data_IF_512813814860
#
_entry.id   IF_512813814860
#
_cell.length_a   1.000
_cell.length_b   1.000
_cell.length_c   1.000
_cell.angle_alpha   90.00
_cell.angle_beta   90.00
_cell.angle_gamma   90.00
#
_symmetry.space_group_name_H-M   'P 1'
#
loop_
_entity.id
_entity.type
_entity.pdbx_description
1 polymer ?
#
# COMPACT_ATOMS: atom_id res chain seq x y z
N UNK A 1 0.29 16.40 -1.07
CA UNK A 1 0.80 15.44 0.19
C UNK A 1 1.81 14.46 -0.22
N UNK A 2 2.46 13.80 -0.16
CA UNK A 2 3.21 12.54 -0.66
C UNK A 2 3.16 11.82 1.08
N UNK A 3 3.26 10.19 0.77
CA UNK A 3 3.11 9.41 2.01
C UNK A 3 3.63 8.66 1.16
N UNK A 4 4.84 7.73 2.05
CA UNK A 4 5.27 6.08 2.13
C UNK A 4 4.49 5.29 3.22
N UNK A 5 3.97 4.25 2.00
CA UNK A 5 3.31 3.16 2.74
C UNK A 5 4.39 1.87 3.36
N UNK A 6 4.28 1.18 3.99
CA UNK A 6 4.94 -0.33 4.24
C UNK A 6 3.72 -1.14 5.03
N UNK A 7 3.24 -2.29 3.87
CA UNK A 7 2.60 -3.09 4.33
C UNK A 7 2.85 -4.52 4.17
N UNK A 8 2.99 -5.22 5.78
CA UNK A 8 4.08 -6.46 6.23
C UNK A 8 3.21 -6.70 6.81
N UNK A 9 2.70 -7.93 6.46
CA UNK A 9 2.09 -9.31 6.55
C UNK A 9 3.01 -10.67 7.31
N UNK A 10 2.35 -11.31 8.55
CA UNK A 10 3.54 -12.55 8.80
C UNK A 10 2.91 -14.04 8.11
N UNK A 11 3.78 -14.74 8.02
CA UNK A 11 3.30 -15.93 7.69
C UNK A 11 2.12 -16.36 7.73
N UNK A 12 2.02 -16.51 9.08
CA UNK A 12 0.08 -16.84 9.39
C UNK A 12 -0.58 -16.29 8.17
N UNK A 13 -1.07 -14.96 8.18
CA UNK A 13 -1.27 -14.43 7.57
C UNK A 13 -1.79 -13.80 5.73
N UNK A 14 -0.77 -14.42 5.46
CA UNK A 14 0.41 -14.55 4.02
C UNK A 14 -0.54 -14.94 3.10
N UNK A 15 -1.63 -14.17 2.14
CA UNK A 15 -3.03 -14.51 1.36
C UNK A 15 -2.52 -15.54 0.83
N UNK A 16 -0.93 -16.17 -0.08
CA UNK A 16 -0.58 -16.67 -1.12
C UNK A 16 -1.03 -17.95 -0.68
N UNK A 17 -1.27 -18.91 0.38
CA UNK A 17 -1.48 -20.18 0.81
C UNK A 17 -3.52 -19.80 0.95
N UNK A 18 -3.63 -18.67 1.06
CA UNK A 18 -5.42 -18.93 0.99
C UNK A 18 -5.68 -18.32 -0.41
N UNK A 19 -5.73 -18.69 -1.08
CA UNK A 19 -6.51 -18.23 -2.59
C UNK A 19 -5.97 -17.26 -3.10
N UNK A 20 -5.08 -16.31 -2.83
CA UNK A 20 -4.11 -15.06 -3.52
C UNK A 20 -4.45 -13.92 -2.44
N UNK A 21 -4.09 -12.68 -2.94
CA UNK A 21 -4.06 -11.52 -2.32
C UNK A 21 -5.69 -10.48 -2.93
N UNK A 22 -6.20 -10.18 -1.89
CA UNK A 22 -7.23 -8.96 -1.89
C UNK A 22 -7.41 -8.07 -3.26
N UNK A 23 -5.94 -7.43 -3.29
CA UNK A 23 -5.25 -6.83 -4.97
C UNK A 23 -4.53 -7.22 -5.07
N UNK A 24 -4.64 -6.98 -6.32
CA UNK A 24 -3.91 -7.64 -7.27
C UNK A 24 -3.49 -6.56 -8.28
N UNK A 25 -4.07 -5.64 -8.62
CA UNK A 25 -3.82 -4.41 -9.21
C UNK A 25 -4.04 -3.00 -8.62
N UNK A 26 -2.56 -2.53 -8.18
CA UNK A 26 -2.65 -1.93 -7.23
C UNK A 26 -3.17 -0.44 -8.04
N UNK A 27 -2.82 -0.12 -9.03
CA UNK A 27 -3.10 0.99 -9.94
C UNK A 27 -4.40 1.05 -10.36
N UNK A 28 -5.15 -0.21 -10.76
CA UNK A 28 -6.74 0.13 -10.93
C UNK A 28 -7.24 0.46 -9.51
N UNK A 29 -6.77 -0.09 -8.12
CA UNK A 29 -7.02 -0.08 -6.85
C UNK A 29 -6.82 1.55 -6.28
N UNK A 30 -6.06 2.16 -6.85
CA UNK A 30 -5.39 3.71 -6.63
C UNK A 30 -6.36 4.33 -7.47
N UNK A 31 -6.89 3.89 -8.92
CA UNK A 31 -7.71 5.09 -9.41
C UNK A 31 -8.96 4.73 -9.40
N UNK A 32 -9.40 3.82 -8.63
CA UNK A 32 -10.75 3.65 -7.80
C UNK A 32 -11.01 4.51 -6.76
N UNK A 33 -9.95 4.83 -5.99
CA UNK A 33 -10.08 5.24 -4.79
C UNK A 33 -10.21 6.81 -4.78
N UNK A 34 -9.23 6.71 -6.31
CA UNK A 34 -8.95 8.44 -6.41
C UNK A 34 -8.12 8.66 -5.64
N UNK A 35 -6.67 8.62 -5.77
CA UNK A 35 -5.09 7.98 -5.17
C UNK A 35 -4.19 8.29 -6.24
N UNK A 36 -3.43 9.31 -6.30
CA UNK A 36 -2.38 8.75 -7.03
C UNK A 36 -0.71 8.43 -6.72
N UNK A 37 -0.91 6.96 -7.62
CA UNK A 37 0.16 6.04 -7.27
C UNK A 37 1.30 5.99 -7.74
N UNK A 38 2.68 6.32 -7.12
CA UNK A 38 3.51 6.94 -7.35
C UNK A 38 4.43 5.46 -7.70
N UNK A 39 4.66 4.57 -6.64
CA UNK A 39 5.15 4.08 -6.50
C UNK A 39 5.02 2.60 -5.81
N UNK A 40 4.28 1.34 -6.31
CA UNK A 40 4.12 -0.18 -5.31
C UNK A 40 4.83 -1.00 -5.68
N UNK A 41 5.94 -1.24 -5.00
CA UNK A 41 7.11 -2.43 -5.20
C UNK A 41 7.20 -3.87 -3.80
N UNK A 42 7.21 -4.56 -3.89
CA UNK A 42 7.30 -5.49 -3.00
C UNK A 42 8.55 -6.69 -2.64
N UNK A 43 8.94 -6.49 -1.36
CA UNK A 43 9.74 -8.13 -1.06
C UNK A 43 9.27 -9.39 -0.64
N UNK A 44 8.65 -10.34 -1.44
CA UNK A 44 8.17 -11.28 -0.83
C UNK A 44 8.96 -12.26 0.26
N UNK A 45 10.47 -12.26 0.41
CA UNK A 45 11.26 -12.63 1.59
C UNK A 45 10.83 -12.06 2.84
N UNK A 46 10.28 -10.70 2.56
CA UNK A 46 9.99 -10.53 4.24
C UNK A 46 8.59 -9.75 4.27
N UNK A 47 7.72 -10.42 3.24
CA UNK A 47 6.12 -10.16 3.02
C UNK A 47 5.98 -8.89 3.40
N UNK A 48 6.62 -7.89 2.76
CA UNK A 48 6.51 -6.41 3.05
C UNK A 48 6.29 -6.09 1.27
N UNK A 49 5.43 -4.85 0.97
CA UNK A 49 5.30 -4.33 0.03
C UNK A 49 4.97 -2.47 0.39
N UNK A 50 5.54 -1.91 -0.38
CA UNK A 50 5.77 -0.44 -0.30
C UNK A 50 5.42 0.32 -1.31
N UNK A 51 4.35 1.24 -1.12
CA UNK A 51 3.82 1.99 -1.99
C UNK A 51 4.61 3.68 -1.16
N UNK A 52 4.64 4.64 -2.65
CA UNK A 52 4.56 5.92 -2.80
C UNK A 52 3.61 6.66 -3.48
N UNK A 53 2.50 7.39 -2.52
CA UNK A 53 0.83 7.87 -2.96
C UNK A 53 1.11 9.21 -2.68
N UNK A 54 0.51 10.07 -3.20
CA UNK A 54 0.30 11.47 -3.42
C UNK A 54 -1.36 11.73 -3.49
N UNK A 55 -1.95 12.76 -2.01
CA UNK A 55 -3.18 12.61 -1.61
C UNK A 55 -2.91 13.62 -1.05
N UNK A 56 -4.36 14.79 -0.53
CA UNK A 56 -4.27 15.85 0.21
C UNK A 56 -5.81 15.31 1.19
N UNK A 57 -6.01 14.31 1.07
CA UNK A 57 -6.67 13.37 1.77
C UNK A 57 -6.53 12.33 2.68
N UNK A 58 -6.13 12.46 3.76
CA UNK A 58 -5.68 10.78 4.54
C UNK A 58 -6.44 10.12 4.42
N UNK A 59 -8.06 10.28 4.69
CA UNK A 59 -9.16 9.48 4.85
C UNK A 59 -8.75 8.26 3.21
N UNK A 60 -8.71 8.91 1.98
CA UNK A 60 -8.26 7.84 1.13
C UNK A 60 -7.30 6.71 0.93
N UNK A 61 -6.08 7.22 1.77
CA UNK A 61 -5.08 6.05 2.32
C UNK A 61 -5.97 4.98 2.92
N UNK A 62 -6.90 5.35 4.11
CA UNK A 62 -7.74 4.18 4.52
C UNK A 62 -8.09 3.37 3.52
N UNK A 63 -8.87 4.00 3.05
CA UNK A 63 -9.55 3.17 1.71
C UNK A 63 -8.75 2.56 0.36
N UNK A 64 -7.80 3.18 0.73
CA UNK A 64 -7.07 2.57 -0.52
C UNK A 64 -6.47 0.68 -0.14
N UNK A 65 -5.86 1.17 1.27
CA UNK A 65 -5.45 -0.11 2.10
C UNK A 65 -6.72 -1.44 2.92
N UNK A 66 -7.82 -0.97 2.41
CA UNK A 66 -8.65 -1.10 3.35
C UNK A 66 -9.07 -2.92 3.18
N UNK A 67 -8.72 -3.31 1.89
CA UNK A 67 -8.51 -4.84 1.67
C UNK A 67 -7.88 -5.51 2.04
N UNK A 68 -6.77 -4.43 2.79
CA UNK A 68 -5.52 -5.51 3.29
C UNK A 68 -6.08 -5.78 4.86
N UNK A 69 -7.06 -5.33 5.70
CA UNK A 69 -7.33 -4.76 6.93
C UNK A 69 -7.33 -6.26 7.49
N UNK A 70 -6.69 -6.69 8.21
CA UNK A 70 -6.60 -7.64 9.06
C UNK A 70 -5.81 -9.13 8.71
N UNK A 71 -5.06 -8.82 7.64
CA UNK A 71 -3.84 -9.27 6.55
C UNK A 71 -2.77 -8.42 6.76
N UNK A 72 -2.63 -7.58 6.70
CA UNK A 72 -1.35 -7.11 7.02
C UNK A 72 -1.15 -5.71 7.98
N UNK A 73 -0.37 -4.88 8.51
CA UNK A 73 -0.07 -3.75 8.81
C UNK A 73 0.56 -2.78 8.13
N UNK A 74 -0.17 -1.69 8.37
CA UNK A 74 0.57 -0.50 7.67
C UNK A 74 0.95 0.04 8.55
N UNK A 75 2.10 0.72 7.72
CA UNK A 75 2.96 1.87 8.05
C UNK A 75 2.70 2.92 7.17
N UNK A 76 2.44 4.49 8.15
CA UNK A 76 2.10 5.27 6.75
C UNK A 76 2.86 6.48 7.18
N UNK A 77 4.11 7.10 6.39
CA UNK A 77 5.13 7.97 6.78
C UNK A 77 4.87 9.27 5.85
N UNK A 78 4.68 10.20 6.25
CA UNK A 78 4.55 11.61 5.30
C UNK A 78 6.31 11.95 4.69
N UNK A 79 6.14 12.23 3.67
CA UNK A 79 7.56 12.11 2.44
C UNK A 79 7.77 13.04 2.07
N UNK A 80 8.53 13.58 2.07
CA UNK A 80 8.96 14.83 0.33
C UNK A 80 9.92 14.02 -0.58
N UNK A 81 9.88 14.79 -1.75
CA UNK A 81 10.35 14.11 -2.88
C UNK A 81 11.50 14.91 -2.91
N UNK A 82 12.94 14.19 -2.74
CA UNK A 82 14.10 14.77 -2.75
C UNK A 82 14.88 15.01 -4.11
N UNK A 83 14.09 14.52 -5.07
CA UNK A 83 14.79 14.59 -6.84
C UNK A 83 14.02 15.56 -7.07
N UNK A 84 13.04 15.90 -6.57
CA UNK A 84 12.20 17.30 -7.23
C UNK A 84 11.43 18.26 -6.29
N UNK A 85 11.98 18.83 -5.55
CA UNK A 85 11.43 19.21 -4.27
C UNK A 85 10.66 20.75 -4.39
#
# INVERSE_FOLDING_TARGET
MRFHATLTHTPETCPGPRGGAPVTDWPARAEEVGIELISAVQCQPTHSQFFVVETDDYSKLFELFRPMQGIAAADITPVRDLMNP
#
